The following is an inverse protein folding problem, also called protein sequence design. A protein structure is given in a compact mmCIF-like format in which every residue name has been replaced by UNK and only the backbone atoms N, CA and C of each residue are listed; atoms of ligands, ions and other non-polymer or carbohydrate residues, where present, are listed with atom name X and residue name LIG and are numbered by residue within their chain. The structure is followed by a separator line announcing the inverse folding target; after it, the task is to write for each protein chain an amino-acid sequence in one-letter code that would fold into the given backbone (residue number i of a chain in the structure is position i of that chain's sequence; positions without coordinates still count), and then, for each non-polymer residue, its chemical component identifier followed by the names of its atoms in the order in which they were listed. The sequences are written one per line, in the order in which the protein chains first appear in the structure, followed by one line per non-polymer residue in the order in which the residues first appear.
data_IF_207807894266
#
_entry.id   IF_207807894266
#
_cell.length_a   1.000
_cell.length_b   1.000
_cell.length_c   1.000
_cell.angle_alpha   90.00
_cell.angle_beta   90.00
_cell.angle_gamma   90.00
#
_symmetry.space_group_name_H-M   'P 1'
#
loop_
_entity.id
_entity.type
_entity.pdbx_description
1 polymer ?
#
# COMPACT_ATOMS: atom_id res chain seq x y z
N UNK A 1 4.64 -7.26 10.53
CA UNK A 1 3.36 -6.30 10.24
C UNK A 1 2.75 -7.27 9.64
N UNK A 2 0.94 -6.86 10.82
CA UNK A 2 0.09 -7.51 9.97
C UNK A 2 -0.56 -7.49 9.36
N UNK A 3 -1.19 -8.70 8.33
CA UNK A 3 -2.44 -8.15 7.23
C UNK A 3 -3.85 -8.29 7.60
N UNK A 4 -4.54 -8.03 6.98
CA UNK A 4 -6.26 -8.34 7.35
C UNK A 4 -6.83 -8.39 6.15
N UNK A 5 -7.20 -9.20 6.81
CA UNK A 5 -8.57 -10.73 6.18
C UNK A 5 -10.06 -9.61 6.57
N UNK A 6 -10.59 -9.07 5.88
CA UNK A 6 -11.91 -8.76 6.15
C UNK A 6 -12.83 -9.36 4.93
N UNK A 7 -13.59 -10.00 5.35
CA UNK A 7 -14.92 -11.00 4.43
C UNK A 7 -13.77 -11.95 3.77
N UNK A 8 -13.19 -12.56 4.09
CA UNK A 8 -12.56 -13.79 2.99
C UNK A 8 -11.47 -13.77 1.72
N UNK A 9 -11.28 -12.36 1.91
CA UNK A 9 -10.00 -11.91 1.83
C UNK A 9 -8.78 -13.04 1.41
N UNK A 10 -7.87 -13.67 0.80
CA UNK A 10 -6.97 -14.54 0.84
C UNK A 10 -5.75 -13.62 1.90
N UNK A 11 -4.94 -14.48 3.08
CA UNK A 11 -3.87 -13.76 3.23
C UNK A 11 -2.96 -14.88 3.82
N UNK A 12 -1.89 -14.66 3.63
CA UNK A 12 -0.88 -15.15 4.13
C UNK A 12 -0.57 -15.51 5.35
N UNK A 13 -0.26 -14.45 6.28
CA UNK A 13 -0.39 -13.90 7.47
C UNK A 13 -0.91 -13.17 8.30
N UNK A 14 -1.94 -12.83 9.07
CA UNK A 14 -2.48 -11.69 9.63
C UNK A 14 -3.57 -12.76 10.60
N UNK A 15 -4.28 -11.14 10.59
CA UNK A 15 -5.81 -11.17 10.94
C UNK A 15 -7.05 -11.52 10.14
N UNK A 16 -8.14 -12.18 10.63
CA UNK A 16 -8.87 -12.08 9.16
C UNK A 16 -10.36 -12.01 10.36
N UNK A 17 -11.54 -11.47 9.39
CA UNK A 17 -12.58 -11.42 10.47
C UNK A 17 -13.86 -12.34 9.25
N UNK A 18 -14.36 -13.55 9.66
CA UNK A 18 -15.11 -13.88 8.63
C UNK A 18 -16.70 -14.27 9.46
N UNK A 19 -17.43 -14.31 8.58
CA UNK A 19 -18.46 -15.29 8.99
C UNK A 19 -18.98 -16.87 8.59
N UNK A 20 -18.82 -17.81 9.61
CA UNK A 20 -18.79 -18.82 9.53
C UNK A 20 -20.20 -19.42 9.95
N UNK A 21 -21.18 -19.97 9.05
CA UNK A 21 -22.50 -19.97 9.78
C UNK A 21 -23.55 -19.81 10.57
N UNK A 22 -23.36 -18.17 10.29
CA UNK A 22 -24.23 -17.24 11.32
C UNK A 22 -23.01 -16.80 12.62
N UNK A 23 -22.12 -17.46 12.55
CA UNK A 23 -21.14 -17.13 13.83
C UNK A 23 -20.19 -16.32 13.17
N UNK A 24 -19.65 -15.38 13.57
CA UNK A 24 -18.59 -14.30 13.08
C UNK A 24 -17.64 -14.75 14.18
N UNK A 25 -16.30 -14.76 13.75
CA UNK A 25 -14.74 -15.22 13.89
C UNK A 25 -13.86 -14.51 13.74
N UNK A 26 -13.47 -13.97 14.58
CA UNK A 26 -11.92 -12.83 14.79
C UNK A 26 -10.79 -14.20 14.89
N UNK A 27 -9.79 -14.25 13.84
CA UNK A 27 -8.46 -15.33 13.41
C UNK A 27 -7.60 -14.97 13.60
N UNK A 28 -6.87 -15.22 13.65
CA UNK A 28 -4.80 -15.47 13.31
C UNK A 28 -4.58 -16.49 12.37
N UNK A 29 -3.47 -16.18 10.79
CA UNK A 29 -3.33 -17.31 10.36
C UNK A 29 -1.65 -16.62 10.45
N UNK A 30 -1.14 -17.97 10.08
CA UNK A 30 0.12 -17.96 9.94
C UNK A 30 0.81 -18.66 9.34
N UNK A 31 1.55 -18.89 7.84
CA UNK A 31 2.11 -20.49 7.54
C UNK A 31 0.86 -21.46 7.41
N UNK A 32 -0.25 -21.15 7.11
CA UNK A 32 -1.49 -22.06 6.87
C UNK A 32 -2.28 -22.94 7.96
N UNK A 33 -1.27 -22.52 9.49
CA UNK A 33 -1.94 -22.62 10.61
C UNK A 33 -3.06 -21.25 11.19
N UNK A 34 -3.93 -21.74 11.18
CA UNK A 34 -4.85 -20.68 11.71
C UNK A 34 -6.07 -21.16 13.00
N UNK A 35 -5.67 -20.06 13.92
CA UNK A 35 -6.83 -20.03 15.60
C UNK A 35 -7.74 -19.00 15.27
N UNK A 36 -8.66 -19.60 15.71
CA UNK A 36 -9.74 -18.67 16.38
C UNK A 36 -9.66 -17.63 17.34
N UNK A 37 -9.43 -16.09 17.67
CA UNK A 37 -9.35 -15.72 18.70
C UNK A 37 -10.29 -15.34 19.73
N UNK A 38 -11.55 -14.58 18.82
CA UNK A 38 -13.29 -14.27 19.59
C UNK A 38 -13.76 -15.03 18.50
N UNK A 39 -15.04 -15.08 19.28
CA UNK A 39 -16.55 -15.21 18.35
C UNK A 39 -17.58 -14.22 18.90
N UNK A 40 -18.00 -13.88 17.26
CA UNK A 40 -19.08 -12.70 18.03
C UNK A 40 -20.88 -13.37 17.39
N UNK A 41 -21.89 -13.26 18.18
CA UNK A 41 -23.03 -13.76 17.45
C UNK A 41 -24.03 -12.42 16.46
N UNK A 42 -23.03 -11.30 16.55
CA UNK A 42 -23.49 -10.13 15.84
C UNK A 42 -22.94 -9.95 14.78
N UNK A 43 -22.80 -9.07 14.08
CA UNK A 43 -22.07 -8.74 13.21
C UNK A 43 -21.10 -7.16 13.78
N UNK A 44 -22.25 -6.45 14.40
CA UNK A 44 -22.39 -5.26 14.70
C UNK A 44 -20.84 -5.03 15.77
N UNK A 45 -20.72 -5.83 16.57
CA UNK A 45 -19.77 -6.65 17.15
C UNK A 45 -18.35 -6.87 16.74
N UNK A 46 -18.46 -8.06 15.96
CA UNK A 46 -17.63 -8.53 15.23
C UNK A 46 -16.71 -7.18 14.47
N UNK A 47 -17.10 -6.28 14.10
CA UNK A 47 -16.60 -5.12 13.29
C UNK A 47 -15.99 -4.23 14.03
N UNK A 48 -17.07 -3.82 15.02
CA UNK A 48 -16.62 -3.09 16.13
C UNK A 48 -15.10 -3.27 17.09
N UNK A 49 -15.09 -4.61 17.60
CA UNK A 49 -14.00 -5.41 17.64
C UNK A 49 -12.92 -5.28 16.71
N UNK A 50 -12.82 -6.10 14.95
CA UNK A 50 -12.16 -5.43 14.55
C UNK A 50 -11.77 -4.28 13.93
N UNK A 51 -12.19 -3.06 13.81
CA UNK A 51 -11.97 -1.95 13.94
C UNK A 51 -11.38 -1.40 14.96
N UNK A 52 -11.48 -1.84 16.33
CA UNK A 52 -10.75 -1.12 17.18
C UNK A 52 -8.71 -2.17 17.18
N UNK A 53 -8.88 -3.59 17.10
CA UNK A 53 -7.98 -3.90 17.13
C UNK A 53 -7.01 -3.20 15.68
N UNK A 54 -7.45 -2.93 14.58
CA UNK A 54 -7.01 -2.44 13.15
C UNK A 54 -6.38 -1.31 13.69
N UNK A 55 -7.43 0.17 14.23
CA UNK A 55 -6.63 1.41 14.58
C UNK A 55 -5.38 1.41 15.43
N UNK A 56 -5.68 0.65 16.45
CA UNK A 56 -4.92 0.14 17.15
C UNK A 56 -3.21 -0.32 16.67
N UNK A 57 -3.19 -0.98 15.56
CA UNK A 57 -2.04 -1.40 14.86
C UNK A 57 -1.61 -0.53 14.01
N UNK A 58 -0.52 0.54 14.30
CA UNK A 58 0.15 1.66 13.64
C UNK A 58 0.28 1.43 12.15
N UNK A 59 0.77 0.50 11.31
CA UNK A 59 1.21 -0.39 10.45
C UNK A 59 -0.20 -0.09 9.53
N UNK A 60 -1.24 -1.26 10.19
CA UNK A 60 -2.36 -1.20 9.55
C UNK A 60 -3.59 0.42 9.05
N UNK A 61 -3.24 1.01 10.26
CA UNK A 61 -3.74 2.21 9.89
C UNK A 61 -3.38 3.06 9.02
N UNK A 62 -1.99 3.25 8.54
CA UNK A 62 -1.55 4.06 7.81
C UNK A 62 -1.80 3.70 5.89
N UNK A 63 -2.36 4.61 5.33
CA UNK A 63 -2.18 4.28 3.60
C UNK A 63 -1.16 4.87 2.67
N UNK A 64 -0.38 4.14 2.07
CA UNK A 64 0.82 4.87 1.60
C UNK A 64 0.20 5.89 0.34
N UNK A 65 0.89 6.72 0.15
CA UNK A 65 0.17 7.89 -0.82
C UNK A 65 1.36 8.18 -2.21
N UNK A 66 2.89 8.19 -1.55
CA UNK A 66 3.67 8.71 -2.57
C UNK A 66 4.82 9.18 -1.67
N UNK A 67 6.06 9.08 -2.66
CA UNK A 67 7.44 9.10 -2.06
C UNK A 67 8.07 10.18 -3.09
N UNK A 68 8.67 11.29 -2.24
CA UNK A 68 9.28 12.68 -2.79
C UNK A 68 10.49 13.27 -2.74
N UNK A 69 11.31 13.26 -3.82
CA UNK A 69 12.57 13.48 -3.39
C UNK A 69 13.16 14.17 -3.18
N UNK A 70 12.57 15.41 -3.04
CA UNK A 70 13.00 16.95 -2.36
C UNK A 70 11.86 17.09 -1.46
N UNK A 71 11.98 18.11 -0.38
CA UNK A 71 11.73 18.56 0.66
C UNK A 71 10.59 19.36 0.37
N UNK A 72 9.86 20.23 -1.12
CA UNK A 72 9.66 21.27 -1.16
C UNK A 72 8.36 19.95 -1.98
N UNK A 73 8.37 19.22 -2.74
CA UNK A 73 7.42 18.23 -3.34
C UNK A 73 6.61 17.49 -2.60
N UNK A 74 7.42 17.06 -1.08
CA UNK A 74 6.61 16.77 0.07
C UNK A 74 5.73 17.64 0.53
N UNK A 75 6.04 18.78 1.05
CA UNK A 75 5.81 19.79 1.73
C UNK A 75 4.58 20.64 1.06
N UNK A 76 4.03 20.24 -0.59
CA UNK A 76 3.29 20.80 -1.49
C UNK A 76 2.14 20.17 -0.90
N UNK A 77 2.50 18.27 -0.59
CA UNK A 77 1.10 17.39 -0.40
C UNK A 77 0.84 17.63 0.96
N UNK A 78 1.81 18.17 2.01
CA UNK A 78 1.54 17.79 3.33
C UNK A 78 0.75 19.40 3.77
N UNK A 79 0.68 20.29 2.98
CA UNK A 79 0.35 21.38 2.85
C UNK A 79 -1.49 21.26 1.93
N UNK A 80 -1.74 20.27 1.45
CA UNK A 80 -3.11 20.09 1.11
C UNK A 80 -3.73 19.08 1.80
N UNK A 81 -2.56 18.00 2.40
CA UNK A 81 -3.63 17.25 3.38
C UNK A 81 -3.86 18.02 4.73
N UNK A 82 -3.65 18.88 4.84
CA UNK A 82 -4.21 19.80 6.18
C UNK A 82 -4.71 20.64 5.71
N UNK A 83 -5.04 21.43 4.42
CA UNK A 83 -6.34 22.18 4.35
C UNK A 83 -7.28 21.05 3.97
N UNK A 84 -7.17 19.93 4.01
CA UNK A 84 -8.12 19.09 3.68
C UNK A 84 -8.69 18.49 5.25
N UNK A 85 -7.94 18.46 6.21
CA UNK A 85 -7.58 18.17 7.72
C UNK A 85 -8.01 16.49 7.37
N UNK A 86 -6.49 15.95 6.52
CA UNK A 86 -6.61 14.77 6.88
C UNK A 86 -5.13 14.68 7.97
N UNK A 87 -5.55 13.83 8.54
CA UNK A 87 -4.35 13.25 9.34
C UNK A 87 -3.58 12.44 8.28
N UNK A 88 -2.32 12.27 8.58
CA UNK A 88 -0.80 11.67 7.59
C UNK A 88 0.31 11.53 8.91
N UNK A 89 0.84 10.66 8.63
CA UNK A 89 2.40 10.16 9.09
C UNK A 89 3.36 10.50 7.95
N UNK A 90 5.03 10.96 8.33
CA UNK A 90 5.76 10.59 7.40
C UNK A 90 7.12 10.27 7.56
N UNK A 91 7.81 9.88 6.94
CA UNK A 91 9.35 9.36 7.49
C UNK A 91 10.26 9.59 6.30
N UNK A 92 11.33 9.57 6.26
CA UNK A 92 12.82 10.08 5.23
C UNK A 92 13.75 8.80 5.59
N UNK A 93 13.23 7.97 4.35
CA UNK A 93 14.50 6.88 3.84
C UNK A 93 15.58 7.29 3.10
N UNK A 94 16.63 6.36 3.32
CA UNK A 94 17.11 6.02 1.80
C UNK A 94 17.32 5.40 1.17
N UNK A 95 16.52 5.47 -0.30
CA UNK A 95 16.17 4.54 -1.01
C UNK A 95 16.93 4.15 -2.12
N UNK A 96 17.86 5.32 -2.77
CA UNK A 96 18.70 5.14 -3.68
C UNK A 96 20.06 4.76 -2.86
N UNK A 97 20.31 4.72 -2.31
CA UNK A 97 21.68 4.56 -1.29
C UNK A 97 21.51 5.74 -0.23
N UNK A 98 22.73 5.80 0.35
CA UNK A 98 23.14 7.04 1.33
C UNK A 98 22.58 8.06 0.96
N UNK A 99 22.77 8.68 0.04
CA UNK A 99 22.43 10.35 -0.55
C UNK A 99 20.90 9.98 -1.54
N UNK A 100 20.54 9.40 -1.33
CA UNK A 100 18.98 9.38 -2.15
C UNK A 100 18.17 9.25 -1.00
N UNK A 101 17.76 10.33 0.02
CA UNK A 101 16.51 10.35 0.81
C UNK A 101 15.56 10.57 0.14
N UNK A 102 14.54 9.85 0.41
CA UNK A 102 12.80 10.23 0.07
C UNK A 102 12.00 10.36 1.59
N UNK A 103 11.47 11.23 1.33
CA UNK A 103 10.28 11.44 2.38
C UNK A 103 8.52 10.79 1.64
N UNK A 104 8.44 9.24 2.42
CA UNK A 104 7.31 9.08 2.48
C UNK A 104 6.27 9.11 3.29
N UNK A 105 4.86 9.84 2.60
CA UNK A 105 3.58 9.98 3.26
C UNK A 105 3.01 9.00 2.84
N UNK A 106 1.77 9.23 4.53
CA UNK A 106 1.23 8.08 4.84
C UNK A 106 -0.21 8.65 5.25
N UNK A 107 -1.19 8.61 4.83
CA UNK A 107 -2.85 8.74 5.24
C UNK A 107 -3.30 7.76 6.21
N UNK A 108 -3.97 8.57 7.27
CA UNK A 108 -4.23 7.81 8.28
C UNK A 108 -6.07 6.92 8.18
N UNK A 109 -6.21 5.90 8.20
CA UNK A 109 -7.80 5.06 8.38
C UNK A 109 -8.17 6.00 7.10
N UNK A 110 -9.12 6.26 7.26
CA UNK A 110 -10.57 6.66 5.86
C UNK A 110 -9.69 8.03 5.24
N UNK A 111 -9.01 8.06 5.56
CA UNK A 111 -8.24 9.59 4.99
C UNK A 111 -7.90 9.63 3.91
N UNK A 112 -7.47 7.94 2.95
CA UNK A 112 -7.17 8.13 1.74
C UNK A 112 -8.09 8.29 0.81
N UNK A 113 -9.71 8.10 1.22
CA UNK A 113 -10.74 8.43 0.04
C UNK A 113 -10.43 10.29 -0.02
N UNK A 114 -10.11 10.76 0.72
CA UNK A 114 -10.03 12.28 0.43
C UNK A 114 -9.27 12.71 -0.36
N UNK A 115 -8.03 12.07 -0.73
CA UNK A 115 -6.92 11.93 -1.30
C UNK A 115 -6.44 11.79 -2.42
N UNK A 116 -7.81 10.87 -3.17
CA UNK A 116 -7.49 9.69 -4.49
C UNK A 116 -6.37 10.61 -5.34
N UNK A 117 -6.60 11.82 -5.94
CA UNK A 117 -5.79 12.73 -6.45
C UNK A 117 -4.74 13.48 -6.22
N UNK A 118 -4.45 12.97 -4.84
CA UNK A 118 -2.81 12.94 -4.48
C UNK A 118 -1.91 11.60 -4.53
N UNK A 119 -2.50 10.74 -4.68
CA UNK A 119 -2.29 9.47 -4.72
C UNK A 119 -0.86 9.47 -6.09
N UNK A 120 0.47 9.33 -5.74
CA UNK A 120 1.42 9.15 -6.79
C UNK A 120 1.30 8.04 -7.41
N UNK A 121 1.50 8.26 -8.73
CA UNK A 121 1.03 7.32 -9.90
C UNK A 121 2.24 6.28 -9.73
N UNK A 122 1.88 4.98 -9.68
CA UNK A 122 3.17 4.00 -9.73
C UNK A 122 4.12 4.05 -11.17
N UNK A 123 3.43 4.68 -12.59
CA UNK A 123 3.76 4.48 -13.65
C UNK A 123 5.19 6.37 -13.61
N UNK A 124 4.92 6.86 -12.81
CA UNK A 124 6.30 7.52 -12.65
C UNK A 124 7.44 7.23 -11.89
N UNK A 125 7.12 6.20 -10.61
CA UNK A 125 8.12 5.74 -10.25
C UNK A 125 9.43 4.67 -10.82
N UNK A 126 8.33 4.40 -12.22
CA UNK A 126 9.59 3.61 -13.05
C UNK A 126 10.61 4.37 -14.02
N UNK A 127 10.08 5.18 -14.69
CA UNK A 127 10.50 6.59 -15.33
C UNK A 127 11.73 7.55 -15.09
N UNK A 128 11.75 7.37 -13.60
CA UNK A 128 13.06 8.06 -12.99
C UNK A 128 13.72 7.44 -12.38
N UNK A 129 13.96 5.98 -12.51
CA UNK A 129 14.68 5.13 -12.33
C UNK A 129 15.25 4.19 -13.76
N UNK A 130 14.84 4.94 -14.88
CA UNK A 130 15.51 4.54 -15.94
C UNK A 130 16.75 5.62 -16.59
N UNK A 131 16.28 6.84 -15.80
CA UNK A 131 17.17 7.87 -16.32
C UNK A 131 19.08 7.81 -15.83
N UNK A 132 19.42 7.04 -15.26
CA UNK A 132 20.85 7.25 -13.93
C UNK A 132 21.71 5.90 -14.37
N UNK A 133 20.96 5.18 -15.49
CA UNK A 133 21.92 3.89 -15.76
C UNK A 133 21.93 4.01 -17.30
N UNK A 134 23.32 4.76 -17.85
CA UNK A 134 24.12 4.54 -19.16
C UNK A 134 24.76 3.15 -18.76
N UNK A 135 23.90 2.07 -19.35
CA UNK A 135 24.56 1.02 -20.70
C UNK A 135 23.40 0.15 -21.03
N UNK A 136 23.76 1.33 -22.63
CA UNK A 136 22.78 1.02 -23.79
C UNK A 136 23.61 -0.05 -24.07
N UNK A 137 23.56 -1.54 -24.32
CA UNK A 137 23.95 -2.44 -25.77
C UNK A 137 23.51 -3.83 -25.66
N UNK A 138 22.47 -4.66 -24.81
CA UNK A 138 21.81 -5.33 -24.99
C UNK A 138 20.11 -5.12 -25.10
N UNK A 139 19.55 -4.23 -24.23
CA UNK A 139 18.02 -4.26 -24.69
C UNK A 139 17.59 -4.20 -25.60
N UNK A 140 18.46 -3.03 -26.61
CA UNK A 140 17.98 -2.98 -28.24
C UNK A 140 17.98 -3.76 -29.26
N UNK A 141 18.50 -4.88 -28.77
CA UNK A 141 18.27 -5.91 -29.95
C UNK A 141 16.95 -6.99 -29.72
N UNK A 142 16.73 -7.00 -28.54
CA UNK A 142 15.20 -7.77 -28.33
C UNK A 142 13.83 -7.20 -28.40
N UNK A 143 14.32 -5.87 -28.27
CA UNK A 143 12.92 -4.92 -28.67
C UNK A 143 12.84 -4.37 -30.21
N UNK A 144 13.59 -4.74 -31.08
CA UNK A 144 13.46 -4.57 -32.60
C UNK A 144 13.39 -5.85 -33.06
N UNK A 145 12.96 -7.34 -32.04
CA UNK A 145 12.64 -8.20 -32.79
C UNK A 145 11.29 -8.31 -32.57
N UNK A 146 10.85 -7.88 -31.21
CA UNK A 146 9.30 -7.93 -31.01
C UNK A 146 8.42 -7.17 -31.34
N UNK A 147 8.89 -6.34 -32.05
CA UNK A 147 8.25 -4.51 -32.52
C UNK A 147 8.41 -5.33 -34.63
N UNK A 148 8.91 -6.29 -35.10
CA UNK A 148 8.95 -7.31 -35.80
C UNK A 148 8.02 -7.98 -36.24
N UNK A 149 7.63 -8.73 -34.85
CA UNK A 149 7.07 -9.87 -34.75
C UNK A 149 5.76 -9.29 -34.97
N UNK A 150 5.19 -8.22 -34.35
CA UNK A 150 3.71 -7.27 -34.05
C UNK A 150 3.29 -7.09 -35.63
N UNK A 151 4.10 -6.67 -36.57
CA UNK A 151 3.83 -6.21 -38.06
C UNK A 151 3.43 -7.07 -38.54
N UNK A 152 3.80 -8.45 -38.85
CA UNK A 152 3.85 -9.36 -39.67
C UNK A 152 2.29 -10.26 -38.77
N UNK A 153 1.65 -9.99 -37.90
CA UNK A 153 0.17 -10.08 -37.15
C UNK A 153 -0.88 -9.60 -37.37
N UNK A 154 -0.70 -8.18 -38.36
CA UNK A 154 -2.02 -7.45 -38.69
C UNK A 154 -1.86 -7.64 -40.19
#
# INVERSE_FOLDING_TARGET
MNSYSINGNIINEGHGLENNGGLYQWYYTERGERRTLEYFVNEKDAVEYALEKIKMDEHANRNYIGMYKTDDEAEEVLLELRKRGVEYWTDKIPYGGLNDWRTRIFVIGCGIKKVKDLIQDKQKQRRTTSKDKGDDSAMAKEYKLWFKLKRLWS
#
